data_IF_098955502417
#
_entry.id   IF_098955502417
#
_cell.length_a   1.000
_cell.length_b   1.000
_cell.length_c   1.000
_cell.angle_alpha   90.00
_cell.angle_beta   90.00
_cell.angle_gamma   90.00
#
_symmetry.space_group_name_H-M   'P 1'
#
loop_
_entity.id
_entity.type
_entity.pdbx_description
1 polymer ?
#
# COMPACT_ATOMS: atom_id res chain seq x y z
N UNK A 1 -20.48 -0.46 9.83
CA UNK A 1 -19.52 -0.14 9.62
C UNK A 1 -18.34 -0.29 10.34
N UNK A 2 -16.98 -0.91 9.60
CA UNK A 2 -16.28 -1.17 10.33
C UNK A 2 -15.51 -0.08 11.36
N UNK A 3 -14.65 -0.22 12.76
CA UNK A 3 -14.17 0.77 13.76
C UNK A 3 -12.81 1.38 12.18
N UNK A 4 -11.85 1.76 12.86
CA UNK A 4 -10.79 2.32 12.74
C UNK A 4 -9.54 1.11 12.89
N UNK A 5 -9.65 0.87 14.44
CA UNK A 5 -9.26 -0.26 14.83
C UNK A 5 -9.57 -1.01 14.75
N UNK A 6 -10.39 -2.02 14.01
CA UNK A 6 -10.48 -3.37 14.15
C UNK A 6 -10.23 -3.29 11.96
N UNK A 7 -10.30 -2.14 11.78
CA UNK A 7 -9.60 -2.05 9.79
C UNK A 7 -8.30 -2.34 10.16
N UNK A 8 -7.44 -1.51 10.98
CA UNK A 8 -5.98 -1.48 11.23
C UNK A 8 -5.48 -3.06 12.01
N UNK A 9 -6.66 -3.43 12.70
CA UNK A 9 -5.62 -4.78 13.14
C UNK A 9 -5.99 -6.08 12.02
N UNK A 10 -7.13 -5.81 11.20
CA UNK A 10 -7.30 -6.66 10.37
C UNK A 10 -6.37 -6.89 9.50
N UNK A 11 -5.82 -5.45 9.05
CA UNK A 11 -4.57 -5.21 7.75
C UNK A 11 -3.44 -5.91 8.35
N UNK A 12 -2.96 -5.80 10.06
CA UNK A 12 -1.77 -6.22 10.30
C UNK A 12 -1.72 -7.68 10.40
N UNK A 13 -3.07 -8.36 10.65
CA UNK A 13 -3.11 -9.45 10.94
C UNK A 13 -2.90 -10.37 9.40
N UNK A 14 -3.52 -9.68 7.94
CA UNK A 14 -3.20 -10.48 6.78
C UNK A 14 -1.71 -10.12 6.53
N UNK A 15 -1.22 -8.72 6.97
CA UNK A 15 0.50 -9.06 6.87
C UNK A 15 0.99 -9.82 7.33
N UNK A 16 1.10 -10.83 8.22
CA UNK A 16 1.38 -11.54 9.26
C UNK A 16 1.19 -12.68 8.62
N UNK A 17 0.00 -12.74 8.35
CA UNK A 17 -0.54 -14.47 7.46
C UNK A 17 0.32 -14.60 5.90
N UNK A 18 0.52 -12.64 4.69
CA UNK A 18 1.22 -13.38 4.15
C UNK A 18 2.74 -13.40 4.28
N UNK A 19 3.68 -12.81 5.49
CA UNK A 19 4.51 -12.86 5.85
C UNK A 19 4.85 -14.27 5.87
N UNK A 20 4.11 -15.28 6.29
CA UNK A 20 4.21 -16.66 7.26
C UNK A 20 4.43 -17.56 5.95
N UNK A 21 4.06 -16.99 4.60
CA UNK A 21 3.76 -18.03 3.30
C UNK A 21 5.20 -18.00 2.52
N UNK A 22 5.00 -19.01 2.09
CA UNK A 22 6.52 -18.86 1.38
C UNK A 22 6.60 -18.36 -0.30
N UNK A 23 7.97 -17.48 -0.53
CA UNK A 23 8.05 -16.46 -1.20
C UNK A 23 7.60 -15.13 -1.33
N UNK A 24 7.64 -14.20 -2.72
CA UNK A 24 6.80 -13.28 -2.85
C UNK A 24 5.95 -13.23 -2.83
N UNK A 25 4.73 -12.25 -2.41
CA UNK A 25 3.14 -12.05 -2.66
C UNK A 25 2.81 -11.13 -3.23
N UNK A 26 1.80 -10.98 -4.31
CA UNK A 26 1.14 -10.01 -4.80
C UNK A 26 0.06 -9.92 -4.42
N UNK A 27 -0.49 -8.70 -3.86
CA UNK A 27 -1.63 -8.53 -3.33
C UNK A 27 -2.20 -7.23 -4.31
N UNK A 28 -3.69 -7.38 -4.68
CA UNK A 28 -4.38 -6.16 -5.55
C UNK A 28 -5.84 -6.00 -4.87
N UNK A 29 -5.59 -4.45 -4.36
CA UNK A 29 -6.85 -3.91 -3.42
C UNK A 29 -6.53 -2.53 -3.65
N UNK A 30 -7.37 -1.67 -2.67
CA UNK A 30 -7.48 -0.85 -2.54
C UNK A 30 -6.56 0.68 -2.26
N UNK A 31 -6.94 1.85 -2.37
CA UNK A 31 -5.61 2.55 -1.75
C UNK A 31 -5.76 2.61 -0.29
N UNK A 32 -6.67 2.47 0.06
CA UNK A 32 -7.06 2.40 1.55
C UNK A 32 -6.25 1.71 2.80
N UNK A 33 -6.33 0.29 1.86
CA UNK A 33 -5.84 -0.39 2.24
C UNK A 33 -3.95 -0.77 2.37
N UNK A 34 -3.60 -0.01 1.20
CA UNK A 34 -2.22 0.17 0.70
C UNK A 34 -1.31 1.39 2.04
N UNK A 35 -2.41 2.49 1.91
CA UNK A 35 -2.50 3.65 2.85
C UNK A 35 -1.85 3.07 4.43
N UNK A 36 -3.09 2.12 4.66
CA UNK A 36 -2.41 1.11 6.29
C UNK A 36 -1.51 1.07 6.37
N UNK A 37 -1.00 -0.04 5.30
CA UNK A 37 0.09 -1.11 5.21
C UNK A 37 1.32 -0.04 5.85
N UNK A 38 1.08 1.00 4.18
CA UNK A 38 2.39 2.09 4.47
C UNK A 38 2.55 2.87 5.51
N UNK A 39 1.07 3.08 6.61
CA UNK A 39 1.24 3.70 7.58
C UNK A 39 1.92 2.46 9.02
N UNK A 40 1.43 1.32 8.70
CA UNK A 40 1.87 0.94 10.02
C UNK A 40 3.19 0.46 9.97
N UNK A 41 3.59 0.12 8.50
CA UNK A 41 5.48 0.04 7.82
C UNK A 41 5.94 1.30 8.48
N UNK A 42 5.70 2.58 7.95
CA UNK A 42 6.06 3.55 8.61
C UNK A 42 6.28 4.42 9.42
N UNK A 43 5.44 3.90 10.72
CA UNK A 43 4.56 4.44 11.76
C UNK A 43 3.87 5.81 11.49
N UNK A 44 3.30 5.88 10.61
CA UNK A 44 2.38 7.07 10.09
C UNK A 44 1.36 7.44 10.89
N UNK A 45 0.99 8.65 11.46
CA UNK A 45 -0.34 9.02 11.48
C UNK A 45 -1.09 9.56 10.62
N UNK A 46 -2.99 9.42 11.24
CA UNK A 46 -3.75 9.54 10.42
C UNK A 46 -3.47 10.88 9.36
N UNK A 47 -2.96 11.96 9.77
CA UNK A 47 -2.73 13.24 8.42
C UNK A 47 -2.02 13.15 7.49
N UNK A 48 -0.64 12.08 8.15
CA UNK A 48 0.19 11.94 7.12
C UNK A 48 -0.44 10.30 6.10
N UNK A 49 -0.97 9.02 6.44
CA UNK A 49 -1.64 8.27 5.81
C UNK A 49 -2.75 8.88 5.11
N UNK A 50 -3.63 9.79 5.69
CA UNK A 50 -4.71 10.52 4.71
C UNK A 50 -3.81 10.77 3.23
N UNK A 51 -2.68 12.05 3.59
CA UNK A 51 -2.26 12.03 2.60
C UNK A 51 -1.28 11.27 1.29
N UNK A 52 -1.03 9.63 1.92
CA UNK A 52 -0.80 9.31 1.07
C UNK A 52 -2.12 8.11 0.23
N UNK A 53 -2.81 8.11 1.15
CA UNK A 53 -4.02 7.84 0.47
C UNK A 53 -5.09 8.88 -0.84
N UNK A 54 -5.01 10.01 -0.75
CA UNK A 54 -5.48 10.85 -1.88
C UNK A 54 -4.04 10.64 -2.30
N UNK A 55 -3.08 10.17 -2.43
CA UNK A 55 -1.88 10.54 -4.11
C UNK A 55 -1.76 8.86 -4.62
N UNK A 56 -2.41 7.57 -4.29
CA UNK A 56 -2.22 6.53 -4.35
C UNK A 56 -3.23 6.74 -5.53
N UNK A 57 -2.73 6.34 -7.10
CA UNK A 57 -3.05 6.25 -8.18
C UNK A 57 -3.56 4.68 -8.42
N UNK A 58 -4.32 4.71 -9.31
CA UNK A 58 -4.91 3.57 -9.75
C UNK A 58 -3.95 2.50 -10.59
N UNK A 59 -4.69 1.46 -10.37
CA UNK A 59 -3.72 0.56 -10.83
C UNK A 59 -1.66 0.55 -10.31
N UNK A 60 -1.63 1.48 -9.30
CA UNK A 60 -0.33 1.48 -8.64
C UNK A 60 0.15 0.46 -8.13
N UNK A 61 1.55 0.31 -8.92
CA UNK A 61 2.26 -0.67 -8.06
C UNK A 61 3.30 -0.23 -6.75
N UNK A 62 3.15 -0.88 -5.70
CA UNK A 62 4.05 -0.56 -4.11
C UNK A 62 4.81 -2.06 -4.00
N UNK A 63 5.82 -1.34 -3.60
CA UNK A 63 6.45 -2.90 -3.03
C UNK A 63 7.17 -2.85 -2.08
N UNK A 64 7.37 -3.63 -1.17
CA UNK A 64 7.85 -3.76 0.83
C UNK A 64 8.89 -4.92 0.51
N UNK A 65 9.68 -4.86 1.33
CA UNK A 65 10.51 -6.01 1.28
C UNK A 65 10.66 -6.02 3.38
N UNK A 66 10.70 -7.61 3.91
CA UNK A 66 10.87 -7.58 5.27
C UNK A 66 12.11 -7.19 5.46
N UNK A 67 13.27 -6.15 6.18
CA UNK A 67 14.33 -5.90 6.49
C UNK A 67 14.07 -5.53 7.93
N UNK A 68 15.09 -6.23 8.54
CA UNK A 68 15.58 -6.46 10.10
C UNK A 68 14.16 -6.39 11.19
N UNK A 69 13.33 -6.94 10.41
CA UNK A 69 12.52 -7.59 11.19
C UNK A 69 10.85 -6.93 10.59
N UNK A 70 11.08 -5.17 9.92
CA UNK A 70 10.24 -4.36 9.71
C UNK A 70 9.76 -4.09 8.49
N UNK A 71 8.91 -4.54 7.83
CA UNK A 71 8.14 -4.36 6.61
C UNK A 71 8.71 -3.12 6.42
N UNK A 72 9.65 -2.80 5.14
CA UNK A 72 10.13 -1.46 4.59
C UNK A 72 10.10 -1.35 2.42
N UNK A 73 9.23 -0.30 2.09
CA UNK A 73 8.39 0.02 0.95
C UNK A 73 9.75 0.35 0.65
N UNK A 74 9.72 -0.22 -1.08
CA UNK A 74 11.05 -0.03 -1.51
C UNK A 74 10.67 0.35 -2.82
N UNK A 75 9.25 0.58 -3.12
CA UNK A 75 8.52 1.32 -4.54
C UNK A 75 7.14 1.84 -3.56
N UNK A 76 6.53 3.11 -4.12
CA UNK A 76 5.88 3.83 -3.87
C UNK A 76 5.01 4.38 -4.99
N UNK A 77 3.83 3.98 -5.60
CA UNK A 77 2.91 4.37 -6.15
C UNK A 77 3.36 4.29 -7.66
N UNK A 78 3.90 3.51 -8.24
CA UNK A 78 4.62 3.46 -9.35
C UNK A 78 3.65 2.87 -10.70
N UNK A 79 3.51 3.37 -11.48
CA UNK A 79 2.61 2.99 -12.28
C UNK A 79 3.68 3.23 -14.00
N UNK A 80 4.52 2.25 -14.04
CA UNK A 80 5.50 2.46 -15.13
C UNK A 80 4.73 2.09 -16.64
N UNK A 81 3.77 0.70 -16.15
CA UNK A 81 2.76 0.13 -17.50
C UNK A 81 1.90 1.61 -18.10
N UNK A 82 1.79 2.90 -17.38
CA UNK A 82 1.48 3.62 -18.13
C UNK A 82 2.03 5.15 -17.97
N UNK A 83 3.30 4.87 -18.10
CA UNK A 83 4.57 5.49 -17.95
C UNK A 83 5.16 5.94 -19.67
N UNK A 84 3.92 6.24 -20.78
CA UNK A 84 4.14 6.73 -22.14
C UNK A 84 3.28 7.52 -22.64
N UNK A 85 3.35 8.18 -23.52
CA UNK A 85 2.87 9.60 -23.75
C UNK A 85 1.46 9.25 -24.16
N UNK A 86 1.18 7.76 -24.79
CA UNK A 86 -0.44 8.09 -25.61
C UNK A 86 -0.99 7.34 -23.79
N UNK A 87 -0.26 6.95 -22.65
CA UNK A 87 -1.51 6.32 -21.70
C UNK A 87 -1.06 7.64 -20.11
N UNK A 88 -0.57 8.41 -20.56
CA UNK A 88 -0.61 9.29 -19.51
C UNK A 88 -1.56 9.85 -19.26
N UNK A 89 -3.02 9.78 -19.93
CA UNK A 89 -4.61 10.46 -19.96
C UNK A 89 -4.82 9.61 -18.70
N UNK A 90 -4.24 8.10 -18.81
CA UNK A 90 -5.02 6.85 -17.75
C UNK A 90 -4.74 7.17 -16.30
N UNK A 91 -3.54 7.80 -16.44
CA UNK A 91 -2.70 7.91 -14.95
C UNK A 91 -3.86 9.23 -14.04
N UNK A 92 -4.32 8.08 -12.98
CA UNK A 92 -5.59 9.23 -12.32
C UNK A 92 -5.67 8.13 -11.08
N UNK A 93 -6.32 9.23 -10.02
CA UNK A 93 -6.63 8.84 -8.58
C UNK A 93 -7.57 9.78 -7.89
N UNK A 94 -8.18 8.95 -7.04
CA UNK A 94 -9.33 9.96 -6.09
C UNK A 94 -9.16 11.78 -5.89
#
# INVERSE_FOLDING_TARGET
PESYSSFEGRIKSVLEEISAGDGPALVVTSGGLISMVMAQAMGLGIPAMSRIALAIMHTSMHRLFPIGGHWSPVLFNAVPHLDTPARRVAQTHI
#
